data_IF_570413694671
#
_entry.id   IF_570413694671
#
_cell.length_a   1.000
_cell.length_b   1.000
_cell.length_c   1.000
_cell.angle_alpha   90.00
_cell.angle_beta   90.00
_cell.angle_gamma   90.00
#
_symmetry.space_group_name_H-M   'P 1'
#
loop_
_entity.id
_entity.type
_entity.pdbx_description
1 polymer ?
#
# COMPACT_ATOMS: atom_id res chain seq x y z
N UNK A 1 -3.19 -2.99 -17.44
CA UNK A 1 -4.36 -2.04 -17.00
C UNK A 1 -4.05 -0.48 -16.49
N UNK A 2 -3.48 -0.58 -15.39
CA UNK A 2 -2.45 1.03 -14.63
C UNK A 2 -1.57 1.36 -15.85
N UNK A 3 -1.67 1.10 -16.91
CA UNK A 3 -0.54 1.95 -17.83
C UNK A 3 -1.50 2.71 -18.84
N UNK A 4 -3.06 2.36 -18.81
CA UNK A 4 -4.10 3.56 -19.22
C UNK A 4 -3.84 4.74 -18.37
N UNK A 5 -3.33 4.58 -17.04
CA UNK A 5 -4.02 5.92 -15.97
C UNK A 5 -2.92 6.45 -16.15
N UNK A 6 -1.38 6.16 -16.87
CA UNK A 6 -0.30 6.89 -17.26
C UNK A 6 0.47 6.95 -15.95
N UNK A 7 0.51 5.62 -15.08
CA UNK A 7 1.07 4.68 -14.34
C UNK A 7 2.54 4.41 -15.37
N UNK A 8 3.67 5.14 -15.50
CA UNK A 8 4.77 4.47 -15.79
C UNK A 8 5.56 3.24 -15.44
N UNK A 9 5.61 3.16 -14.03
CA UNK A 9 6.81 2.33 -13.33
C UNK A 9 5.49 1.32 -12.80
N UNK A 10 5.34 0.20 -13.27
CA UNK A 10 4.48 -0.95 -12.96
C UNK A 10 5.25 -2.26 -12.85
N UNK A 11 5.16 -2.54 -10.81
CA UNK A 11 6.21 -3.90 -10.90
C UNK A 11 5.08 -5.23 -10.37
N UNK A 12 4.92 -6.28 -10.82
CA UNK A 12 4.16 -6.99 -10.49
C UNK A 12 5.03 -8.35 -9.54
N UNK A 13 4.35 -8.70 -8.70
CA UNK A 13 4.58 -10.19 -7.84
C UNK A 13 3.29 -10.97 -7.65
N UNK A 14 4.01 -11.91 -7.24
CA UNK A 14 3.19 -13.31 -7.70
C UNK A 14 2.45 -13.97 -6.02
N UNK A 15 3.62 -13.39 -5.24
CA UNK A 15 2.98 -14.02 -3.42
C UNK A 15 4.23 -13.22 -2.75
N UNK A 16 3.46 -12.85 -1.72
CA UNK A 16 3.91 -11.86 -0.51
C UNK A 16 5.55 -11.86 -0.58
N UNK A 17 5.99 -13.07 -0.67
CA UNK A 17 7.62 -13.84 -0.78
C UNK A 17 8.15 -12.48 -1.91
N UNK A 18 7.59 -12.90 -3.03
CA UNK A 18 7.77 -12.22 -4.48
C UNK A 18 7.67 -10.84 -4.13
N UNK A 19 6.87 -9.93 -3.11
CA UNK A 19 6.30 -8.51 -3.32
C UNK A 19 7.94 -8.42 -2.00
N UNK A 20 7.78 -8.51 -0.85
CA UNK A 20 8.75 -8.01 -0.22
C UNK A 20 9.71 -8.51 -0.91
N UNK A 21 10.86 -9.48 -1.91
CA UNK A 21 11.92 -9.36 -2.45
C UNK A 21 11.86 -7.96 -3.43
N UNK A 22 10.60 -8.18 -4.28
CA UNK A 22 10.73 -7.38 -5.29
C UNK A 22 10.54 -5.18 -4.57
N UNK A 23 10.13 -5.44 -3.84
CA UNK A 23 9.90 -3.91 -2.95
C UNK A 23 11.93 -3.33 -2.59
N UNK A 24 12.44 -4.72 -1.98
CA UNK A 24 14.08 -4.57 -1.54
C UNK A 24 14.79 -4.18 -2.81
N UNK A 25 14.44 -4.95 -4.14
CA UNK A 25 15.43 -4.89 -5.19
C UNK A 25 15.15 -3.36 -5.46
N UNK A 26 13.78 -3.04 -5.50
CA UNK A 26 13.52 -1.40 -6.36
C UNK A 26 13.91 -0.47 -5.25
N UNK A 27 14.33 -0.54 -3.99
CA UNK A 27 14.67 0.09 -2.91
C UNK A 27 16.33 0.41 -3.14
N UNK A 28 16.61 -1.20 -3.46
CA UNK A 28 18.27 -0.76 -3.95
C UNK A 28 19.13 -0.34 -4.95
N UNK A 29 17.94 -0.64 -6.48
CA UNK A 29 18.07 0.37 -7.42
C UNK A 29 17.74 1.93 -7.35
N UNK A 30 17.53 2.64 -6.32
CA UNK A 30 16.85 3.94 -5.96
C UNK A 30 15.65 4.22 -6.77
N UNK A 31 14.48 3.23 -6.93
CA UNK A 31 13.69 3.76 -7.81
C UNK A 31 12.43 3.77 -6.29
N UNK A 32 11.46 4.46 -6.05
CA UNK A 32 10.41 5.10 -5.06
C UNK A 32 9.34 4.17 -5.89
N UNK A 33 8.64 3.55 -5.38
CA UNK A 33 7.22 2.79 -5.20
C UNK A 33 6.49 3.80 -4.20
N UNK A 34 5.41 4.57 -4.33
CA UNK A 34 4.39 5.38 -4.07
C UNK A 34 3.40 4.88 -3.42
N UNK A 35 2.69 3.56 -4.04
CA UNK A 35 1.92 2.78 -4.00
C UNK A 35 1.68 1.38 -3.99
N UNK A 36 1.48 0.10 -3.25
CA UNK A 36 1.24 -1.29 -3.49
C UNK A 36 -0.36 -1.05 -3.31
N UNK A 37 -0.40 -1.79 -4.33
CA UNK A 37 -2.05 -2.84 -4.41
C UNK A 37 -1.60 -4.27 -3.93
N UNK A 38 -1.97 -4.80 -2.61
CA UNK A 38 -1.57 -5.89 -1.62
C UNK A 38 -2.55 -6.86 -2.00
N UNK A 39 -3.06 -7.84 -2.24
CA UNK A 39 -3.65 -9.09 -2.40
C UNK A 39 -3.90 -9.70 -0.79
N UNK A 40 -4.71 -9.70 0.17
CA UNK A 40 -4.58 -9.96 1.62
C UNK A 40 -4.57 -11.91 1.20
N UNK A 41 -5.34 -12.78 0.17
CA UNK A 41 -5.07 -13.90 0.26
C UNK A 41 -4.26 -13.92 -0.60
N UNK A 42 -2.93 -14.80 -0.12
CA UNK A 42 -2.11 -15.17 -1.54
C UNK A 42 -1.57 -17.19 -0.67
N UNK A 43 -0.69 -17.49 -1.35
CA UNK A 43 -0.55 -18.61 -1.18
C UNK A 43 0.90 -18.51 -0.53
N UNK A 44 1.65 -19.26 0.58
CA UNK A 44 2.89 -19.05 1.41
C UNK A 44 2.98 -18.17 2.65
N UNK A 45 2.71 -16.57 2.00
CA UNK A 45 2.65 -15.78 2.67
C UNK A 45 1.64 -14.78 2.25
N UNK A 46 0.59 -14.55 3.72
CA UNK A 46 -0.42 -13.72 3.35
C UNK A 46 0.12 -11.91 3.12
N UNK A 47 -0.72 -11.18 2.69
CA UNK A 47 -0.72 -9.96 2.58
C UNK A 47 -0.47 -9.35 3.75
N UNK A 48 -0.78 -10.03 4.93
CA UNK A 48 -0.92 -8.82 6.06
C UNK A 48 0.65 -8.94 6.32
N UNK A 49 1.40 -10.07 6.52
CA UNK A 49 3.05 -10.32 7.07
C UNK A 49 4.00 -9.73 5.85
N UNK A 50 3.19 -9.87 4.48
CA UNK A 50 3.86 -8.75 3.63
C UNK A 50 3.63 -7.73 3.27
N UNK A 51 3.15 -6.95 3.84
CA UNK A 51 2.72 -5.62 4.09
C UNK A 51 3.68 -5.18 5.35
N UNK A 52 3.42 -5.74 6.22
CA UNK A 52 4.97 -5.68 7.81
C UNK A 52 5.72 -5.53 7.19
N UNK A 53 6.33 -6.06 6.97
CA UNK A 53 7.84 -6.32 6.32
C UNK A 53 8.07 -5.54 4.94
N UNK A 54 7.36 -5.15 4.53
CA UNK A 54 7.74 -3.83 3.36
C UNK A 54 7.16 -2.17 4.46
N UNK A 55 6.78 -2.32 4.79
CA UNK A 55 6.73 -1.10 6.09
C UNK A 55 7.89 -1.01 6.85
N UNK A 56 8.24 -2.59 6.92
CA UNK A 56 9.57 -2.53 8.16
C UNK A 56 10.63 -2.01 7.56
N UNK A 57 11.13 -2.14 6.16
CA UNK A 57 12.19 -1.86 5.36
C UNK A 57 12.65 -0.64 5.76
N UNK A 58 13.94 -0.75 5.85
CA UNK A 58 14.43 0.84 6.03
C UNK A 58 14.82 2.21 5.06
N UNK A 59 14.09 3.06 5.12
CA UNK A 59 14.16 4.35 3.96
C UNK A 59 15.55 4.91 3.74
N UNK A 60 15.52 5.27 2.29
CA UNK A 60 16.75 5.72 1.74
C UNK A 60 16.21 7.07 1.11
N UNK A 61 17.30 7.61 0.58
CA UNK A 61 16.92 8.52 -0.45
C UNK A 61 16.14 8.87 -1.36
N UNK A 62 16.14 7.39 -2.00
CA UNK A 62 14.76 7.72 -3.15
C UNK A 62 13.80 7.09 -2.68
N UNK A 63 13.61 6.74 -1.55
CA UNK A 63 12.16 6.54 -0.35
C UNK A 63 12.39 7.25 0.37
N UNK A 64 12.05 8.28 0.59
CA UNK A 64 11.71 8.77 1.89
C UNK A 64 11.20 8.64 3.05
N UNK A 65 9.83 8.35 2.19
CA UNK A 65 8.64 7.63 2.84
C UNK A 65 8.01 6.64 2.80
N UNK A 66 7.23 5.83 3.64
CA UNK A 66 7.23 4.22 3.43
C UNK A 66 5.78 4.39 2.22
N UNK A 67 5.73 3.48 1.64
CA UNK A 67 4.68 3.36 0.34
C UNK A 67 3.09 3.18 1.25
N UNK A 68 2.10 3.75 0.28
CA UNK A 68 0.76 4.04 0.79
C UNK A 68 0.40 1.80 0.46
N UNK A 69 -0.06 1.09 1.45
CA UNK A 69 -0.61 -0.29 1.27
C UNK A 69 -1.67 -0.22 1.47
N UNK A 70 -2.50 -0.78 -0.06
CA UNK A 70 -3.66 -0.78 -0.34
C UNK A 70 -4.59 -2.09 -0.43
N UNK A 71 -5.25 -3.01 0.32
CA UNK A 71 -5.84 -4.33 0.94
C UNK A 71 -6.85 -4.13 -0.80
N UNK A 72 -6.35 -5.44 -1.58
CA UNK A 72 -7.01 -5.75 -2.28
C UNK A 72 -7.67 -7.33 -2.13
N UNK A 73 -9.01 -7.74 -1.80
CA UNK A 73 -9.02 -9.24 -1.24
C UNK A 73 -10.64 -9.08 -1.93
N UNK A 74 -11.00 -10.55 -2.19
CA UNK A 74 -12.29 -10.74 -2.70
C UNK A 74 -13.50 -10.48 -1.48
N UNK A 75 -13.04 -11.00 -0.48
CA UNK A 75 -13.57 -10.71 1.33
C UNK A 75 -12.82 -10.05 2.12
N UNK A 76 -13.86 -8.92 2.50
CA UNK A 76 -13.43 -7.87 3.41
C UNK A 76 -14.30 -7.76 4.55
N UNK A 77 -13.90 -8.43 5.34
CA UNK A 77 -14.61 -8.34 6.84
C UNK A 77 -14.30 -7.52 7.29
N UNK A 78 -14.87 -7.22 8.78
CA UNK A 78 -14.34 -6.48 9.95
C UNK A 78 -13.32 -7.09 10.70
N UNK A 79 -12.85 -8.10 10.72
CA UNK A 79 -11.69 -8.68 11.56
C UNK A 79 -10.86 -8.42 10.09
N UNK A 80 -11.30 -8.78 9.12
CA UNK A 80 -10.15 -8.60 7.81
C UNK A 80 -9.33 -7.49 7.65
N UNK A 81 -10.74 -5.92 7.78
CA UNK A 81 -10.00 -4.75 8.17
C UNK A 81 -9.29 -4.67 9.35
N UNK A 82 -9.75 -5.36 10.64
CA UNK A 82 -8.86 -4.57 11.97
C UNK A 82 -7.47 -5.21 11.43
N UNK A 83 -7.20 -6.64 11.32
CA UNK A 83 -5.90 -7.26 10.58
C UNK A 83 -5.22 -6.47 9.50
N UNK A 84 -5.74 -5.66 8.69
CA UNK A 84 -4.74 -4.46 7.76
C UNK A 84 -4.62 -3.77 8.72
N UNK A 85 -5.49 -2.66 8.86
CA UNK A 85 -4.95 -2.05 10.16
C UNK A 85 -4.00 -2.21 10.99
N UNK A 86 -4.13 -3.32 11.45
CA UNK A 86 -2.66 -3.59 12.53
C UNK A 86 -1.53 -3.91 11.67
N UNK A 87 -1.34 -4.07 10.41
CA UNK A 87 -0.27 -4.41 9.57
C UNK A 87 0.05 -3.04 8.73
N UNK A 88 -0.83 -1.97 9.05
CA UNK A 88 -0.14 -0.49 8.76
C UNK A 88 -0.71 -0.34 7.34
N UNK A 89 -1.74 -1.18 6.81
CA UNK A 89 -2.42 -0.72 5.20
C UNK A 89 -3.83 -0.02 5.42
N UNK A 90 -3.61 1.14 4.46
CA UNK A 90 -4.38 2.45 4.61
C UNK A 90 -5.60 2.47 4.18
N UNK A 91 -5.55 1.66 2.95
CA UNK A 91 -6.80 1.71 2.25
C UNK A 91 -7.09 0.34 1.89
N UNK A 92 -8.59 -0.22 1.76
CA UNK A 92 -9.03 -1.27 0.88
C UNK A 92 -10.12 -1.05 -0.30
N UNK A 93 -10.05 -2.73 -1.12
CA UNK A 93 -11.27 -2.66 -2.04
C UNK A 93 -11.13 -4.31 -2.25
N UNK A 94 -12.48 -4.17 -2.87
CA UNK A 94 -13.26 -5.49 -2.89
C UNK A 94 -12.72 -5.85 -4.33
N UNK A 95 -12.50 -7.12 -4.03
CA UNK A 95 -12.72 -7.73 -5.95
C UNK A 95 -14.05 -8.30 -6.09
N UNK A 96 -14.60 -8.41 -6.97
CA UNK A 96 -14.04 -7.60 -8.77
C UNK A 96 -14.38 -6.12 -8.43
N UNK A 97 -13.15 -5.51 -8.95
CA UNK A 97 -13.28 -3.84 -9.09
C UNK A 97 -13.01 -3.26 -10.21
N UNK A 98 -13.32 -1.79 -10.51
CA UNK A 98 -13.38 -1.40 -12.08
C UNK A 98 -12.25 -0.65 -11.92
N UNK A 99 -11.56 -0.21 -13.25
CA UNK A 99 -10.86 0.50 -13.20
C UNK A 99 -11.01 1.89 -12.20
N UNK A 100 -11.94 2.73 -12.39
CA UNK A 100 -12.23 3.71 -12.20
C UNK A 100 -12.34 3.69 -10.31
N UNK A 101 -12.70 2.78 -9.82
CA UNK A 101 -12.72 2.62 -8.48
C UNK A 101 -11.41 2.34 -7.99
N UNK A 102 -10.32 2.28 -8.74
CA UNK A 102 -8.97 1.87 -8.12
C UNK A 102 -7.98 3.16 -8.52
N UNK A 103 -8.76 3.66 -9.44
CA UNK A 103 -8.03 4.98 -9.90
C UNK A 103 -8.20 6.16 -9.11
N UNK A 104 -9.85 6.23 -8.57
CA UNK A 104 -10.10 6.78 -7.10
C UNK A 104 -9.36 6.51 -5.97
N UNK A 105 -9.30 5.01 -5.83
CA UNK A 105 -8.38 4.58 -4.24
C UNK A 105 -7.21 5.32 -4.52
N UNK A 106 -6.29 5.08 -5.53
CA UNK A 106 -4.89 5.66 -5.50
C UNK A 106 -5.02 7.22 -5.27
N UNK A 107 -5.84 7.78 -6.16
CA UNK A 107 -5.73 9.18 -5.85
C UNK A 107 -5.76 10.05 -4.27
N UNK A 108 -6.86 9.20 -4.04
CA UNK A 108 -7.74 9.32 -2.61
C UNK A 108 -6.19 9.20 -1.37
N UNK A 109 -5.45 8.37 -2.01
CA UNK A 109 -4.55 8.11 -0.19
C UNK A 109 -3.02 8.30 -0.88
N UNK A 110 -2.61 8.96 -2.30
CA UNK A 110 -1.49 9.20 -2.69
C UNK A 110 -1.59 10.62 -3.06
N UNK A 111 -2.81 11.72 -3.57
CA UNK A 111 -2.54 13.22 -3.18
C UNK A 111 -2.67 13.84 -2.32
N UNK A 112 -2.46 13.13 -0.96
CA UNK A 112 -2.77 13.30 0.54
C UNK A 112 -1.33 13.50 1.36
N UNK A 113 -0.72 14.42 0.73
CA UNK A 113 0.57 14.41 1.11
C UNK A 113 0.57 16.24 2.28
N UNK A 114 -0.39 16.65 2.11
CA UNK A 114 -0.78 18.11 2.77
C UNK A 114 -1.48 18.38 4.30
N UNK A 115 -2.20 17.07 4.33
CA UNK A 115 -3.74 17.29 5.30
C UNK A 115 -3.12 16.92 6.90
N UNK A 116 -2.12 16.38 7.70
CA UNK A 116 -2.43 15.96 8.58
C UNK A 116 -1.47 16.77 9.64
N UNK A 117 -1.09 17.84 9.65
CA UNK A 117 -0.56 19.04 10.90
C UNK A 117 -1.28 19.76 10.97
N UNK A 118 -2.60 19.90 10.84
CA UNK A 118 -3.32 20.51 12.17
C UNK A 118 -4.43 20.45 12.78
N UNK A 119 -3.91 19.04 13.52
CA UNK A 119 -5.01 19.17 14.71
C UNK A 119 -4.19 18.71 15.97
N UNK A 120 -3.39 19.40 16.44
CA UNK A 120 -3.02 19.51 17.87
C UNK A 120 -3.44 20.76 18.71
N UNK A 121 -4.49 21.26 18.32
CA UNK A 121 -5.18 22.18 19.14
C UNK A 121 -5.58 21.35 20.45
N UNK A 122 -4.67 22.26 21.54
CA UNK A 122 -5.08 22.89 23.04
C UNK A 122 -6.50 23.20 23.12
N UNK A 123 -6.31 22.10 24.18
CA UNK A 123 -7.64 22.12 25.48
C UNK A 123 -6.68 21.73 26.83
N UNK A 124 -6.28 22.78 27.68
CA UNK A 124 -6.67 23.62 29.11
C UNK A 124 -6.76 22.35 30.00
N UNK A 125 -5.88 22.82 30.91
CA UNK A 125 -5.63 23.26 32.00
C UNK A 125 -4.54 24.13 32.75
#
# INVERSE_FOLDING_TARGET
MLGKLGYKTIHEAYDGTDAVREMRALRDRGQRVDVVLMDLWMPLMDGYESAKRILEMPLGEAQPTQPKILAVSADVTDGALERAAKAGMTGFMTKPYKLMDLEKLIVQYCDKEEADESNTSNDHS
#
